data_IF_754847438819
#
_entry.id   IF_754847438819
#
_cell.length_a   1.000
_cell.length_b   1.000
_cell.length_c   1.000
_cell.angle_alpha   90.00
_cell.angle_beta   90.00
_cell.angle_gamma   90.00
#
_symmetry.space_group_name_H-M   'P 1'
#
loop_
_entity.id
_entity.type
_entity.pdbx_description
1 polymer ?
#
# COMPACT_ATOMS: atom_id res chain seq x y z
N UNK A 1 -25.73 -19.33 -61.23
CA UNK A 1 -24.85 -19.56 -60.15
C UNK A 1 -23.79 -17.76 -59.96
N UNK A 2 -23.80 -17.44 -58.97
CA UNK A 2 -23.15 -16.97 -58.58
C UNK A 2 -23.50 -15.78 -56.88
N UNK A 3 -22.92 -16.73 -55.57
CA UNK A 3 -23.42 -17.10 -54.34
C UNK A 3 -23.51 -15.73 -53.67
N UNK A 4 -24.69 -15.31 -52.35
CA UNK A 4 -24.24 -14.46 -51.94
C UNK A 4 -23.53 -15.33 -50.92
N UNK A 5 -22.26 -14.31 -49.74
CA UNK A 5 -21.76 -14.69 -48.31
C UNK A 5 -21.16 -13.48 -48.02
N UNK A 6 -22.33 -13.34 -47.17
CA UNK A 6 -22.09 -12.47 -46.25
C UNK A 6 -21.44 -13.44 -45.25
N UNK A 7 -19.70 -12.52 -44.59
CA UNK A 7 -19.17 -13.20 -43.95
C UNK A 7 -18.62 -12.28 -42.66
N UNK A 8 -20.28 -11.78 -41.71
CA UNK A 8 -19.82 -11.30 -40.15
C UNK A 8 -18.52 -12.03 -38.80
N UNK A 9 -17.17 -10.76 -39.59
CA UNK A 9 -16.50 -11.33 -38.50
C UNK A 9 -16.73 -10.95 -37.51
N UNK A 10 -17.02 -11.76 -36.52
CA UNK A 10 -17.49 -11.14 -35.00
C UNK A 10 -16.40 -11.50 -34.62
N UNK A 11 -15.27 -10.80 -34.19
CA UNK A 11 -14.18 -10.53 -33.08
C UNK A 11 -14.41 -10.38 -31.64
N UNK A 12 -14.68 -11.29 -31.29
CA UNK A 12 -15.24 -11.35 -29.51
C UNK A 12 -13.67 -11.15 -28.63
N UNK A 13 -13.10 -9.57 -28.26
CA UNK A 13 -12.13 -9.53 -27.85
C UNK A 13 -12.53 -10.05 -26.39
N UNK A 14 -12.58 -11.01 -26.06
CA UNK A 14 -12.03 -11.52 -24.52
C UNK A 14 -11.41 -10.35 -23.28
N UNK A 15 -11.17 -8.91 -22.94
CA UNK A 15 -10.55 -8.83 -22.55
C UNK A 15 -10.45 -9.62 -21.07
N UNK A 16 -9.88 -10.37 -20.91
CA UNK A 16 -9.83 -11.12 -19.38
C UNK A 16 -9.51 -10.08 -18.61
N UNK A 17 -10.21 -9.50 -17.76
CA UNK A 17 -10.18 -8.59 -16.29
C UNK A 17 -9.40 -9.73 -15.38
N UNK A 18 -8.07 -9.21 -15.73
CA UNK A 18 -7.10 -9.36 -14.96
C UNK A 18 -7.35 -8.96 -13.23
N UNK A 19 -8.01 -9.41 -12.31
CA UNK A 19 -8.11 -9.09 -11.13
C UNK A 19 -6.58 -9.34 -10.16
N UNK A 20 -5.78 -8.04 -10.48
CA UNK A 20 -4.29 -8.30 -9.76
C UNK A 20 -4.58 -7.69 -8.29
N UNK A 21 -3.76 -8.38 -6.89
CA UNK A 21 -4.07 -7.55 -5.46
C UNK A 21 -2.97 -6.83 -5.72
N UNK A 22 -2.93 -5.53 -5.17
CA UNK A 22 -2.57 -4.43 -5.58
C UNK A 22 -2.39 -3.78 -4.23
N UNK A 23 -1.46 -3.73 -3.31
CA UNK A 23 -1.20 -2.70 -2.25
C UNK A 23 -0.12 -1.75 -2.72
N UNK A 24 -0.37 -0.63 -2.13
CA UNK A 24 0.79 0.87 -1.56
C UNK A 24 0.95 1.12 -0.06
N UNK A 25 1.94 1.86 0.31
CA UNK A 25 2.58 2.04 1.13
C UNK A 25 3.11 3.31 1.07
N UNK A 26 2.77 4.92 1.35
CA UNK A 26 3.07 5.63 1.33
C UNK A 26 3.06 6.70 2.74
N UNK A 27 4.55 7.59 2.75
CA UNK A 27 4.32 7.89 4.28
C UNK A 27 4.59 9.54 4.08
N UNK A 28 3.58 10.02 5.18
CA UNK A 28 4.13 11.38 4.63
C UNK A 28 4.55 11.97 5.98
N UNK A 29 5.75 12.89 5.87
CA UNK A 29 6.60 13.54 6.89
C UNK A 29 6.48 15.43 6.37
N UNK A 30 6.88 15.52 7.64
CA UNK A 30 6.94 17.24 7.74
C UNK A 30 8.06 17.54 6.90
N UNK A 31 8.18 18.85 6.01
CA UNK A 31 9.33 18.83 5.01
C UNK A 31 10.57 19.69 6.00
N UNK A 32 10.11 19.94 7.58
CA UNK A 32 11.11 20.65 8.01
C UNK A 32 10.60 20.29 9.53
N UNK A 33 11.33 19.99 11.02
CA UNK A 33 10.96 19.76 11.95
C UNK A 33 11.65 20.28 12.80
N UNK A 34 10.84 21.45 13.91
CA UNK A 34 11.85 22.43 14.97
C UNK A 34 11.84 21.66 15.70
N UNK A 35 10.84 20.95 16.32
CA UNK A 35 11.28 20.13 17.83
C UNK A 35 10.58 18.77 17.42
N UNK A 36 10.84 17.85 17.83
CA UNK A 36 10.75 16.47 18.11
C UNK A 36 9.00 16.43 18.42
N UNK A 37 8.47 17.17 19.38
CA UNK A 37 7.08 17.08 19.94
C UNK A 37 6.35 17.09 18.05
N UNK A 38 7.12 17.59 16.98
CA UNK A 38 6.51 17.94 15.87
C UNK A 38 6.67 17.06 14.77
N UNK A 39 7.39 15.97 15.01
CA UNK A 39 7.88 14.89 14.00
C UNK A 39 6.54 13.95 14.27
N UNK A 40 5.69 14.33 13.24
CA UNK A 40 5.13 13.50 13.10
C UNK A 40 4.36 12.69 11.81
N UNK A 41 4.43 11.76 11.35
CA UNK A 41 4.26 11.09 10.21
C UNK A 41 2.96 10.53 10.00
N UNK A 42 2.00 10.36 8.70
CA UNK A 42 1.13 10.04 8.34
C UNK A 42 1.43 8.57 7.52
N UNK A 43 1.17 7.25 7.94
CA UNK A 43 0.91 6.27 6.86
C UNK A 43 -0.31 5.73 6.16
N UNK A 44 -0.16 6.00 5.09
CA UNK A 44 -1.47 5.50 4.35
C UNK A 44 -1.18 4.24 3.49
N UNK A 45 -2.01 3.60 3.38
CA UNK A 45 -2.06 1.96 3.30
C UNK A 45 -3.41 2.43 2.25
N UNK A 46 -3.03 1.90 0.56
CA UNK A 46 -3.68 2.16 -0.46
C UNK A 46 -4.16 0.74 -1.28
N UNK A 47 -5.46 0.51 -1.18
CA UNK A 47 -5.85 -1.06 -2.08
C UNK A 47 -5.66 -0.17 -3.60
N UNK A 48 -4.74 -0.90 -4.31
CA UNK A 48 -4.85 -0.37 -5.81
C UNK A 48 -4.59 -0.87 -6.53
N UNK A 49 -4.75 -2.48 -6.05
CA UNK A 49 -6.26 -3.82 -6.72
C UNK A 49 -7.59 -3.37 -7.20
N UNK A 50 -8.01 -4.13 -7.75
CA UNK A 50 -10.04 -4.15 -7.93
C UNK A 50 -10.53 -5.53 -6.89
N UNK A 51 -10.02 -5.98 -6.28
CA UNK A 51 -10.21 -7.03 -5.09
C UNK A 51 -10.78 -6.53 -3.84
N UNK A 52 -11.28 -7.12 -2.74
CA UNK A 52 -11.12 -6.52 -1.47
C UNK A 52 -10.12 -7.37 -0.71
N UNK A 53 -9.13 -6.85 -0.11
CA UNK A 53 -8.10 -6.91 0.74
C UNK A 53 -8.24 -7.51 2.14
N UNK A 54 -8.03 -8.58 2.90
CA UNK A 54 -8.17 -8.55 4.30
C UNK A 54 -7.06 -8.10 5.07
N UNK A 55 -6.17 -7.16 5.64
CA UNK A 55 -5.51 -7.30 6.12
C UNK A 55 -5.10 -7.30 7.25
N UNK A 56 -3.68 -7.89 7.78
CA UNK A 56 -3.05 -8.28 9.46
C UNK A 56 -3.48 -7.06 10.31
N UNK A 57 -3.82 -6.69 11.68
CA UNK A 57 -3.46 -5.82 12.10
C UNK A 57 -2.38 -5.97 13.11
N UNK A 58 -1.31 -5.90 12.15
CA UNK A 58 0.04 -6.78 13.37
C UNK A 58 -0.07 -5.64 14.09
N UNK A 59 0.31 -5.82 15.43
CA UNK A 59 0.93 -4.40 16.91
C UNK A 59 2.31 -3.96 15.85
N UNK A 60 3.18 -4.13 15.59
CA UNK A 60 3.99 -3.84 14.70
C UNK A 60 3.70 -3.36 13.01
N UNK A 61 2.86 -3.62 13.07
CA UNK A 61 2.31 -2.72 11.27
C UNK A 61 1.89 -1.83 11.83
N UNK A 62 1.84 -0.92 10.43
CA UNK A 62 1.40 1.07 9.89
C UNK A 62 -0.76 0.66 10.08
N UNK A 63 -1.20 0.06 10.64
CA UNK A 63 -2.72 -0.53 10.67
C UNK A 63 -2.81 -0.59 12.31
N UNK A 64 -1.79 -1.08 13.05
CA UNK A 64 -2.08 -0.76 14.23
C UNK A 64 -1.91 0.09 15.37
N UNK A 65 -2.31 1.20 16.36
CA UNK A 65 -3.01 1.93 17.17
C UNK A 65 -2.00 1.85 18.48
N UNK A 66 -1.22 0.19 17.99
CA UNK A 66 -0.06 0.64 19.38
C UNK A 66 1.01 1.09 19.38
N UNK A 67 1.91 1.44 20.03
CA UNK A 67 2.95 2.05 20.00
C UNK A 67 4.30 0.91 20.28
N UNK A 68 4.22 0.44 19.09
CA UNK A 68 5.56 -0.43 18.86
C UNK A 68 6.51 0.12 18.10
N UNK A 69 7.27 -1.17 17.86
CA UNK A 69 8.33 -0.83 16.98
C UNK A 69 7.73 -0.78 15.38
N UNK A 70 7.19 -0.19 14.76
CA UNK A 70 6.00 0.19 13.64
C UNK A 70 7.41 1.59 12.45
N UNK A 71 8.42 1.88 12.82
CA UNK A 71 8.96 2.54 12.06
C UNK A 71 10.82 2.69 12.01
N UNK A 72 11.27 1.90 11.40
CA UNK A 72 13.02 2.43 11.81
C UNK A 72 13.17 3.75 11.28
N UNK A 73 13.70 4.45 12.74
CA UNK A 73 13.98 5.86 12.33
C UNK A 73 15.67 6.17 12.30
N UNK A 74 16.18 6.88 11.28
CA UNK A 74 17.89 6.65 11.60
C UNK A 74 17.96 7.83 10.31
N UNK A 75 19.78 8.91 10.62
CA UNK A 75 19.84 9.86 10.05
C UNK A 75 21.69 9.36 9.67
N UNK A 76 22.21 10.14 9.17
CA UNK A 76 23.46 9.91 8.80
C UNK A 76 24.60 9.86 10.25
N UNK A 77 23.74 10.27 11.14
CA UNK A 77 24.84 10.02 12.51
C UNK A 77 24.33 8.71 13.09
N UNK A 78 23.11 8.01 13.01
CA UNK A 78 22.57 6.81 13.19
C UNK A 78 21.03 6.77 13.84
N UNK A 79 20.93 6.11 14.39
CA UNK A 79 19.20 5.39 14.75
C UNK A 79 18.87 5.63 16.42
N UNK A 80 17.80 6.61 17.04
CA UNK A 80 17.94 6.35 18.23
C UNK A 80 17.75 5.16 18.74
N UNK A 81 17.27 4.67 20.06
CA UNK A 81 17.01 3.58 20.55
C UNK A 81 15.39 3.71 20.97
N UNK A 82 14.57 2.44 20.38
CA UNK A 82 13.42 2.16 21.00
C UNK A 82 12.71 2.06 22.35
N UNK A 83 12.00 2.79 22.21
CA UNK A 83 11.57 3.17 23.83
C UNK A 83 10.09 2.81 24.18
N UNK A 84 9.49 2.35 23.22
CA UNK A 84 7.93 1.72 23.24
C UNK A 84 7.72 0.40 23.63
N UNK A 85 6.66 0.29 23.59
CA UNK A 85 5.76 -1.47 23.88
C UNK A 85 6.77 -2.71 22.78
N UNK A 86 7.46 -3.28 23.25
CA UNK A 86 7.85 -4.40 22.71
C UNK A 86 6.47 -5.86 22.44
N UNK A 87 6.16 -6.04 21.94
CA UNK A 87 4.78 -7.01 21.10
C UNK A 87 5.33 -8.68 20.95
N UNK A 88 5.44 -9.47 21.88
CA UNK A 88 6.15 -11.19 21.64
C UNK A 88 5.01 -11.81 20.42
#
# INVERSE_FOLDING_TARGET
>A
MRAAFTTALASAILLGVSAAPGLSLSLVAPESVSDVENLSVTAIVKNTGTETLKLLKDPRGVLSSVKTHTFNVANEKGSPEFTGLFVK
#
